data_IF_536155229680
#
_entry.id   IF_536155229680
#
_cell.length_a   1.000
_cell.length_b   1.000
_cell.length_c   1.000
_cell.angle_alpha   90.00
_cell.angle_beta   90.00
_cell.angle_gamma   90.00
#
_symmetry.space_group_name_H-M   'P 1'
#
loop_
_entity.id
_entity.type
_entity.pdbx_description
1 polymer ?
#
# COMPACT_ATOMS: atom_id res chain seq x y z
N UNK A 1 9.88 45.32 20.07
CA UNK A 1 10.08 44.03 20.49
C UNK A 1 8.75 43.06 19.98
N UNK A 2 7.63 43.36 19.67
CA UNK A 2 6.68 43.19 19.43
C UNK A 2 6.29 42.75 17.45
N UNK A 3 6.58 43.02 17.06
CA UNK A 3 7.40 43.45 15.34
C UNK A 3 7.86 41.90 14.76
N UNK A 4 8.86 41.92 15.45
CA UNK A 4 9.66 40.40 15.22
C UNK A 4 9.10 39.42 16.02
N UNK A 5 8.61 39.71 16.81
CA UNK A 5 7.99 37.81 17.54
C UNK A 5 6.91 37.56 17.25
N UNK A 6 6.19 38.83 16.39
CA UNK A 6 4.81 38.58 15.38
C UNK A 6 5.34 37.71 14.01
N UNK A 7 6.48 38.18 13.35
CA UNK A 7 6.98 37.93 12.37
C UNK A 7 7.32 36.26 12.26
N UNK A 8 8.23 36.05 13.89
CA UNK A 8 8.55 34.60 13.53
C UNK A 8 7.16 33.62 14.12
N UNK A 9 6.02 34.07 14.58
CA UNK A 9 5.26 33.58 14.83
C UNK A 9 4.89 33.31 13.74
N UNK A 10 4.40 34.46 12.83
CA UNK A 10 3.45 34.03 11.11
C UNK A 10 4.84 33.25 10.62
N UNK A 11 5.75 32.70 10.65
CA UNK A 11 6.73 31.83 9.83
C UNK A 11 6.32 31.00 10.42
N UNK A 12 6.31 30.13 11.70
CA UNK A 12 6.00 29.34 12.32
C UNK A 12 4.75 28.37 11.96
N UNK A 13 3.79 29.31 12.22
CA UNK A 13 2.41 29.28 11.48
C UNK A 13 2.05 28.79 9.81
N UNK A 14 2.48 29.37 8.73
CA UNK A 14 2.87 29.46 7.58
C UNK A 14 3.52 27.81 7.43
N UNK A 15 5.08 27.83 7.98
CA UNK A 15 5.79 26.54 8.22
C UNK A 15 4.90 25.04 8.37
N UNK A 16 3.79 25.08 9.92
CA UNK A 16 3.67 24.50 10.02
C UNK A 16 2.57 24.02 8.67
N UNK A 17 1.66 25.09 8.54
CA UNK A 17 0.70 24.91 7.29
C UNK A 17 1.39 24.34 6.10
N UNK A 18 2.28 24.67 5.69
CA UNK A 18 2.45 24.14 4.43
C UNK A 18 3.22 22.98 4.34
N UNK A 19 3.86 22.40 5.97
CA UNK A 19 3.80 21.13 6.13
C UNK A 19 3.21 20.01 5.91
N UNK A 20 1.76 20.36 7.29
CA UNK A 20 0.64 19.70 7.58
C UNK A 20 0.15 19.26 5.99
N UNK A 21 -0.29 20.15 5.10
CA UNK A 21 -0.91 20.34 3.81
C UNK A 21 0.05 18.94 3.17
N UNK A 22 1.32 19.37 3.26
CA UNK A 22 1.83 18.61 2.01
C UNK A 22 1.98 16.93 2.46
N UNK A 23 1.96 16.23 3.77
CA UNK A 23 1.78 15.54 4.30
C UNK A 23 0.73 14.58 4.52
N UNK A 24 -0.64 15.41 4.61
CA UNK A 24 -2.06 15.27 4.22
C UNK A 24 -2.28 14.20 3.23
N UNK A 25 -1.40 15.94 2.06
CA UNK A 25 -1.49 15.25 0.61
C UNK A 25 -0.77 14.24 0.04
N UNK A 26 -0.06 13.87 0.91
CA UNK A 26 0.94 12.13 0.43
C UNK A 26 0.27 11.13 1.04
N UNK A 27 -0.28 11.09 1.92
CA UNK A 27 -1.42 9.84 2.88
C UNK A 27 -2.68 9.98 2.00
N UNK A 28 -3.81 11.11 1.38
CA UNK A 28 -4.56 11.10 0.86
C UNK A 28 -4.41 10.95 -0.97
N UNK A 29 -3.32 11.23 -1.30
CA UNK A 29 -3.44 10.98 -3.07
C UNK A 29 -2.87 9.55 -3.15
N UNK A 30 -2.15 9.11 -2.14
CA UNK A 30 -1.50 8.06 -2.13
C UNK A 30 -2.26 6.96 -1.37
N UNK A 31 -3.16 6.13 -2.24
CA UNK A 31 -4.21 5.40 -1.96
C UNK A 31 -3.67 4.29 -1.22
N UNK A 32 -2.64 4.02 -1.08
CA UNK A 32 -2.27 2.40 -0.05
C UNK A 32 -2.72 2.76 1.14
N UNK A 33 -3.91 3.98 1.94
CA UNK A 33 -3.94 3.90 3.01
C UNK A 33 -5.12 3.12 3.61
N UNK A 34 -6.16 2.91 2.55
CA UNK A 34 -7.78 2.68 2.42
C UNK A 34 -7.18 0.83 2.06
N UNK A 35 -7.34 0.13 3.00
CA UNK A 35 -7.01 -0.68 3.16
C UNK A 35 -8.34 -1.76 2.84
N UNK A 36 -8.63 -1.80 1.85
CA UNK A 36 -9.27 -3.08 1.58
C UNK A 36 -8.70 -4.60 2.19
N UNK A 37 -9.40 -5.26 2.92
CA UNK A 37 -8.99 -6.22 3.65
C UNK A 37 -9.31 -7.55 2.64
N UNK A 38 -10.68 -7.31 2.20
CA UNK A 38 -10.68 -9.15 1.21
C UNK A 38 -11.16 -8.64 0.15
N UNK A 39 -10.76 -9.38 -0.82
CA UNK A 39 -11.84 -9.58 -2.09
C UNK A 39 -12.11 -11.09 -2.63
N UNK A 40 -13.49 -11.38 -2.27
CA UNK A 40 -14.07 -12.84 -3.43
C UNK A 40 -13.79 -12.68 -4.69
N UNK A 41 -12.66 -13.29 -5.45
CA UNK A 41 -12.81 -13.70 -6.81
C UNK A 41 -13.84 -14.62 -6.92
N UNK A 42 -14.26 -15.67 -6.57
CA UNK A 42 -15.40 -16.71 -6.73
C UNK A 42 -15.37 -17.61 -5.60
N UNK A 43 -16.29 -18.90 -6.19
CA UNK A 43 -16.27 -19.64 -4.79
C UNK A 43 -15.43 -20.28 -3.83
N UNK A 44 -14.22 -20.34 -4.96
CA UNK A 44 -13.05 -21.16 -4.66
C UNK A 44 -11.31 -20.77 -4.23
N UNK A 45 -11.94 -18.95 -4.85
CA UNK A 45 -10.48 -18.14 -4.91
C UNK A 45 -11.26 -16.94 -4.15
N UNK A 46 -10.24 -16.04 -2.88
CA UNK A 46 -10.24 -15.05 -2.24
C UNK A 46 -8.42 -14.24 -2.38
N UNK A 47 -8.82 -12.88 -1.92
CA UNK A 47 -7.67 -12.31 -1.36
C UNK A 47 -8.00 -11.83 -0.27
N UNK A 48 -7.11 -11.44 0.37
CA UNK A 48 -7.13 -11.06 1.76
C UNK A 48 -5.65 -9.90 1.83
N UNK A 49 -5.82 -8.69 3.04
CA UNK A 49 -4.49 -8.70 3.69
C UNK A 49 -3.85 -8.93 4.38
N UNK A 50 -2.45 -9.48 3.89
CA UNK A 50 -1.59 -10.07 5.10
C UNK A 50 -1.76 -8.77 6.45
N UNK A 51 -1.03 -9.95 7.43
CA UNK A 51 -1.15 -8.91 8.65
C UNK A 51 0.24 -8.28 8.91
N UNK A 52 1.46 -8.22 7.99
CA UNK A 52 2.29 -7.73 8.18
C UNK A 52 2.92 -6.82 7.18
N UNK A 53 3.65 -5.75 7.31
CA UNK A 53 3.22 -4.37 7.50
C UNK A 53 4.18 -3.62 5.74
N UNK A 54 4.40 -5.27 5.13
CA UNK A 54 4.57 -4.60 3.38
C UNK A 54 3.78 -4.94 2.55
N UNK A 55 2.72 -4.19 2.33
CA UNK A 55 1.87 -3.99 0.99
C UNK A 55 0.64 -5.36 0.40
N UNK A 56 1.32 -7.09 1.42
CA UNK A 56 1.14 -8.45 0.96
C UNK A 56 -0.37 -8.77 0.91
N UNK A 57 -0.73 -8.78 -0.33
CA UNK A 57 -2.40 -9.67 -0.56
C UNK A 57 -1.71 -11.02 -0.82
N UNK A 58 -2.72 -12.09 -0.01
CA UNK A 58 -2.36 -13.05 0.38
C UNK A 58 -3.61 -14.04 -0.95
N UNK A 59 -3.32 -14.36 -1.75
CA UNK A 59 -4.89 -15.64 -2.35
C UNK A 59 -4.63 -16.94 -1.46
N UNK A 60 -5.72 -17.16 -1.12
CA UNK A 60 -6.06 -18.17 -0.28
C UNK A 60 -7.31 -19.13 -1.40
N UNK A 61 -7.30 -20.40 -1.75
CA UNK A 61 -7.61 -21.34 -2.76
C UNK A 61 -8.16 -22.33 -1.73
N UNK A 62 -10.06 -22.42 -1.41
CA UNK A 62 -10.57 -22.94 -0.62
C UNK A 62 -10.76 -24.71 -0.83
N UNK A 63 -10.40 -25.30 -2.28
CA UNK A 63 -10.29 -26.91 -2.56
C UNK A 63 -9.55 -27.20 -2.12
N UNK A 64 -8.86 -26.99 -1.44
CA UNK A 64 -7.51 -27.39 -0.16
C UNK A 64 -7.47 -26.82 1.28
N UNK A 65 -8.29 -27.34 2.43
CA UNK A 65 -7.68 -26.58 3.25
C UNK A 65 -6.70 -25.61 3.71
N UNK A 66 -6.56 -24.17 3.66
CA UNK A 66 -5.51 -23.97 4.36
C UNK A 66 -4.06 -23.13 2.90
N UNK A 67 -4.43 -23.48 2.17
CA UNK A 67 -3.68 -23.09 0.83
C UNK A 67 -3.44 -21.34 0.70
N UNK A 68 -2.41 -20.72 1.00
CA UNK A 68 -2.26 -19.67 0.69
C UNK A 68 -1.39 -18.71 -0.25
N UNK A 69 -0.98 -18.07 -0.97
CA UNK A 69 -0.11 -17.36 -2.02
C UNK A 69 0.45 -15.88 -1.74
N UNK A 70 1.26 -15.72 -1.96
CA UNK A 70 1.77 -14.16 -2.09
C UNK A 70 1.56 -13.71 -3.54
N UNK A 71 0.68 -12.60 -3.62
CA UNK A 71 0.82 -11.93 -4.78
C UNK A 71 1.67 -10.50 -4.72
N UNK A 72 2.15 -10.26 -5.73
CA UNK A 72 2.94 -9.08 -5.57
C UNK A 72 2.36 -7.95 -7.08
N UNK A 73 1.53 -8.00 -7.63
CA UNK A 73 0.67 -7.95 -8.94
C UNK A 73 -0.13 -8.44 -9.50
N UNK A 74 -1.38 -7.79 -9.99
CA UNK A 74 -2.55 -7.86 -10.14
C UNK A 74 -3.49 -6.94 -10.88
N UNK A 75 -3.14 -7.73 -11.78
CA UNK A 75 -4.55 -6.99 -13.39
C UNK A 75 -6.04 -7.53 -13.07
N UNK A 76 -7.01 -6.23 -13.55
CA UNK A 76 -8.49 -6.90 -13.88
C UNK A 76 -8.54 -6.62 -15.38
N UNK A 77 -8.98 -8.06 -16.32
CA UNK A 77 -8.47 -8.10 -17.39
C UNK A 77 -10.10 -8.04 -17.73
N UNK A 78 -10.73 -7.08 -18.72
CA UNK A 78 -12.25 -7.25 -19.16
C UNK A 78 -12.99 -6.94 -17.95
N UNK A 79 -13.02 -7.00 -16.77
CA UNK A 79 -14.26 -6.94 -15.31
C UNK A 79 -13.99 -8.44 -15.54
N UNK A 80 -13.63 -9.50 -15.85
CA UNK A 80 -13.77 -11.14 -15.85
C UNK A 80 -13.73 -11.86 -15.90
N UNK A 81 -11.50 -11.43 -15.76
CA UNK A 81 -10.27 -12.16 -15.00
C UNK A 81 -9.56 -11.38 -14.40
N UNK A 82 -9.25 -11.86 -13.34
CA UNK A 82 -7.53 -11.10 -12.35
C UNK A 82 -6.92 -12.43 -13.14
N UNK A 83 -5.89 -11.39 -13.10
CA UNK A 83 -4.63 -12.11 -13.78
C UNK A 83 -3.27 -11.25 -12.71
N UNK A 84 -2.38 -12.78 -11.93
CA UNK A 84 -1.70 -12.04 -11.28
C UNK A 84 -0.42 -12.87 -11.94
N UNK A 85 0.67 -13.02 -10.70
CA UNK A 85 1.99 -13.74 -10.38
C UNK A 85 1.95 -14.25 -9.02
N UNK A 86 2.09 -15.65 -8.69
CA UNK A 86 2.31 -16.26 -7.36
C UNK A 86 3.63 -16.08 -7.47
N UNK A 87 5.02 -15.74 -6.17
CA UNK A 87 5.94 -15.84 -6.23
C UNK A 87 5.86 -17.04 -4.94
N UNK A 88 6.83 -17.80 -4.31
CA UNK A 88 7.21 -18.43 -3.18
C UNK A 88 7.83 -18.17 -2.37
N UNK A 89 9.10 -17.04 -2.90
CA UNK A 89 10.16 -16.96 -2.43
C UNK A 89 10.16 -16.24 -0.41
N UNK A 90 9.05 -15.45 -0.21
CA UNK A 90 8.17 -15.69 1.41
C UNK A 90 7.31 -16.17 1.67
N UNK A 91 6.86 -16.88 1.05
CA UNK A 91 5.35 -17.83 1.06
C UNK A 91 5.55 -18.54 2.72
N UNK A 92 6.77 -19.18 3.03
CA UNK A 92 6.59 -20.12 4.34
C UNK A 92 6.73 -18.83 5.40
N UNK A 93 6.86 -17.95 5.89
CA UNK A 93 6.94 -16.86 6.43
C UNK A 93 5.60 -16.32 6.76
N UNK A 94 4.36 -16.80 5.83
CA UNK A 94 2.76 -16.86 6.21
C UNK A 94 1.96 -18.08 6.44
N UNK A 95 3.04 -19.13 6.62
CA UNK A 95 1.93 -20.57 7.31
C UNK A 95 1.77 -20.92 6.20
N UNK A 96 2.21 -20.87 4.43
CA UNK A 96 1.49 -20.90 3.31
C UNK A 96 2.00 -22.56 2.79
N UNK A 97 1.28 -23.53 2.89
CA UNK A 97 1.65 -24.73 2.14
C UNK A 97 2.93 -24.92 0.82
N UNK A 98 4.02 -25.69 1.31
CA UNK A 98 4.79 -25.22 0.34
C UNK A 98 4.92 -26.36 -0.81
N UNK A 99 4.26 -27.62 -0.28
CA UNK A 99 3.86 -28.55 -0.98
C UNK A 99 3.54 -28.45 -2.38
N UNK A 100 2.71 -27.31 -2.39
CA UNK A 100 1.83 -27.51 -3.75
C UNK A 100 2.25 -26.25 -4.31
N UNK A 101 4.09 -25.81 -4.74
CA UNK A 101 4.88 -24.49 -5.44
C UNK A 101 4.91 -25.00 -6.24
N UNK A 102 4.94 -26.35 -6.92
CA UNK A 102 5.03 -26.62 -8.26
C UNK A 102 3.34 -26.69 -8.80
N UNK A 103 2.51 -27.00 -8.54
CA UNK A 103 0.66 -27.00 -8.97
C UNK A 103 0.97 -25.33 -8.88
N UNK A 104 1.28 -24.25 -8.19
CA UNK A 104 0.95 -23.04 -8.37
C UNK A 104 1.50 -21.71 -8.58
N UNK A 105 2.96 -22.29 -8.95
CA UNK A 105 3.81 -20.78 -8.84
C UNK A 105 4.08 -20.46 -10.55
N UNK A 106 4.53 -18.91 -10.59
CA UNK A 106 4.43 -18.48 -11.87
C UNK A 106 3.19 -17.62 -12.38
N UNK A 107 3.07 -17.36 -13.25
CA UNK A 107 1.40 -16.89 -13.87
C UNK A 107 -0.13 -17.14 -13.49
N UNK A 108 -1.34 -17.13 -13.23
CA UNK A 108 -2.13 -17.12 -12.99
C UNK A 108 -3.46 -16.14 -14.26
N UNK A 109 -4.87 -17.00 -13.94
CA UNK A 109 -5.46 -16.37 -13.98
C UNK A 109 -6.75 -16.89 -13.79
N UNK A 110 -8.07 -16.16 -12.72
CA UNK A 110 -9.11 -16.74 -12.83
C UNK A 110 -10.27 -15.73 -13.00
N UNK A 111 -11.49 -16.68 -13.48
CA UNK A 111 -12.83 -16.11 -14.05
C UNK A 111 -13.41 -15.93 -12.21
N UNK A 112 -14.20 -14.18 -12.92
CA UNK A 112 -14.90 -14.41 -11.45
C UNK A 112 -16.19 -14.56 -11.67
N UNK A 113 -16.84 -15.65 -13.11
CA UNK A 113 -18.31 -15.95 -13.14
C UNK A 113 -18.03 -17.29 -13.22
N UNK A 114 -16.91 -17.93 -13.58
CA UNK A 114 -16.83 -19.74 -13.72
C UNK A 114 -15.43 -20.21 -13.19
N UNK A 115 -15.56 -20.80 -12.05
CA UNK A 115 -14.52 -21.08 -11.18
C UNK A 115 -13.62 -22.39 -11.93
N UNK A 116 -14.34 -22.89 -13.11
CA UNK A 116 -13.56 -23.77 -13.95
C UNK A 116 -12.47 -23.11 -15.08
N UNK A 117 -12.82 -21.89 -15.21
CA UNK A 117 -12.32 -21.15 -16.46
C UNK A 117 -11.16 -20.30 -15.22
N UNK A 118 -10.16 -21.53 -14.22
CA UNK A 118 -8.82 -20.70 -13.56
C UNK A 118 -7.50 -21.82 -14.25
N UNK A 119 -6.78 -20.83 -14.47
CA UNK A 119 -5.46 -22.19 -14.38
C UNK A 119 -4.29 -20.88 -13.45
N UNK A 120 -3.32 -21.97 -13.09
CA UNK A 120 -2.05 -21.20 -12.67
C UNK A 120 -0.78 -22.09 -13.45
N UNK A 121 0.00 -21.85 -12.63
CA UNK A 121 1.40 -22.56 -13.53
C UNK A 121 1.87 -21.88 -14.48
N UNK A 122 1.26 -20.88 -15.22
CA UNK A 122 1.46 -20.18 -16.24
C UNK A 122 2.51 -19.14 -16.84
N UNK A 123 3.29 -19.59 -17.65
CA UNK A 123 4.57 -18.88 -18.06
C UNK A 123 4.01 -17.53 -18.31
N UNK A 124 4.71 -16.50 -18.62
CA UNK A 124 4.14 -15.26 -19.44
C UNK A 124 3.93 -14.86 -20.36
N UNK A 125 4.30 -15.96 -21.75
CA UNK A 125 3.69 -15.76 -22.60
C UNK A 125 2.49 -16.66 -22.85
N UNK A 126 1.72 -17.85 -22.31
CA UNK A 126 1.00 -18.36 -22.40
C UNK A 126 -0.32 -17.08 -22.01
N UNK A 127 0.25 -16.39 -20.36
CA UNK A 127 -1.10 -15.43 -20.74
C UNK A 127 -0.93 -14.69 -21.39
N UNK A 128 0.15 -14.30 -22.13
CA UNK A 128 -0.05 -12.65 -23.34
C UNK A 128 -1.08 -13.65 -24.37
N UNK A 129 -0.50 -15.10 -24.47
CA UNK A 129 -1.52 -15.47 -25.91
C UNK A 129 -2.98 -15.57 -25.52
N UNK A 130 -3.42 -15.61 -24.43
CA UNK A 130 -4.73 -16.15 -24.22
C UNK A 130 -5.04 -14.55 -23.71
N UNK A 131 -4.98 -13.49 -23.77
CA UNK A 131 -5.35 -12.05 -23.38
C UNK A 131 -5.18 -11.20 -24.81
N UNK A 132 -4.37 -11.53 -25.37
CA UNK A 132 -3.67 -10.84 -26.71
C UNK A 132 -3.74 -9.33 -26.90
N UNK A 133 -3.13 -8.93 -25.45
CA UNK A 133 -3.44 -7.70 -25.42
C UNK A 133 -2.01 -7.64 -24.22
N UNK A 134 -1.57 -5.94 -23.99
CA UNK A 134 -0.69 -5.61 -22.97
C UNK A 134 -2.16 -5.48 -21.94
N UNK A 135 -1.77 -6.20 -20.69
CA UNK A 135 -1.81 -6.13 -19.50
C UNK A 135 -1.34 -5.01 -18.23
N UNK A 136 -2.50 -4.29 -17.69
CA UNK A 136 -2.13 -3.40 -17.13
C UNK A 136 -2.06 -3.92 -15.62
N UNK A 137 -0.88 -4.58 -14.89
CA UNK A 137 -0.66 -4.64 -13.63
C UNK A 137 -0.70 -3.62 -12.52
N UNK A 138 -1.16 -3.33 -11.26
CA UNK A 138 -1.31 -2.56 -10.30
C UNK A 138 -0.63 -3.48 -9.41
N UNK A 139 0.31 -3.22 -8.33
CA UNK A 139 0.52 -3.31 -7.01
C UNK A 139 -0.42 -4.13 -6.34
N UNK A 140 -0.39 -5.26 -5.99
CA UNK A 140 -1.61 -5.75 -5.14
C UNK A 140 -2.34 -5.49 -4.31
N UNK A 141 -1.61 -4.45 -3.29
CA UNK A 141 -2.78 -3.81 -2.57
C UNK A 141 -3.22 -2.87 -2.84
N UNK A 142 -3.08 -1.92 -3.74
CA UNK A 142 -3.34 -0.89 -4.36
C UNK A 142 -4.70 -1.34 -5.16
N UNK A 143 -4.71 -2.49 -5.68
CA UNK A 143 -5.71 -3.63 -6.46
C UNK A 143 -6.49 -4.01 -5.44
N UNK A 144 -6.11 -4.57 -4.89
CA UNK A 144 -7.61 -4.72 -3.65
C UNK A 144 -7.90 -3.78 -2.80
N UNK A 145 -7.50 -2.80 -2.75
CA UNK A 145 -8.21 -1.23 -2.15
C UNK A 145 -9.14 -0.87 -2.95
N UNK A 146 -9.03 -0.86 -4.30
CA UNK A 146 -9.93 -0.42 -5.89
C UNK A 146 -10.93 -1.65 -5.74
N UNK A 147 -11.11 -2.45 -5.51
CA UNK A 147 -11.83 -4.11 -5.45
C UNK A 147 -12.27 -4.65 -4.37
N UNK A 148 -11.59 -4.84 -3.65
CA UNK A 148 -12.12 -5.20 -2.41
C UNK A 148 -13.41 -4.88 -1.09
N UNK A 149 -13.21 -5.67 0.12
CA UNK A 149 -14.74 -5.16 0.82
C UNK A 149 -13.56 -5.02 2.14
N UNK A 150 -14.33 -4.77 3.32
CA UNK A 150 -13.38 -4.55 4.20
C UNK A 150 -12.74 -3.47 4.05
N UNK A 151 -12.93 -2.35 5.04
CA UNK A 151 -12.34 -1.08 5.24
C UNK A 151 -11.55 -0.44 6.65
N UNK A 152 -10.70 -1.20 6.69
CA UNK A 152 -9.89 -0.42 7.92
C UNK A 152 -9.31 0.93 8.03
N UNK A 153 -9.93 1.41 7.94
CA UNK A 153 -9.86 3.42 8.25
C UNK A 153 -9.06 3.89 9.16
N UNK A 154 -7.93 3.68 8.57
CA UNK A 154 -6.96 4.39 9.38
C UNK A 154 -6.77 5.59 9.15
N UNK A 155 -7.09 6.36 8.20
CA UNK A 155 -7.34 7.99 7.84
C UNK A 155 -7.17 8.58 8.77
N UNK A 156 -7.95 8.64 10.01
CA UNK A 156 -7.60 9.35 10.84
C UNK A 156 -6.66 8.96 12.02
N UNK A 157 -5.93 8.04 12.44
CA UNK A 157 -4.84 8.02 13.28
C UNK A 157 -3.44 8.90 12.43
N UNK A 158 -3.51 8.29 11.09
CA UNK A 158 -2.73 8.54 10.00
C UNK A 158 -2.71 10.31 9.97
N UNK A 159 -3.88 10.78 9.81
CA UNK A 159 -3.69 11.91 9.97
C UNK A 159 -3.22 12.48 10.89
N UNK A 160 -4.34 12.18 11.88
CA UNK A 160 -3.34 12.83 13.99
C UNK A 160 -1.68 12.45 14.13
N UNK A 161 -1.14 11.22 13.68
CA UNK A 161 -0.54 10.86 13.92
C UNK A 161 1.37 12.05 12.89
N UNK A 162 0.31 12.66 12.01
CA UNK A 162 1.43 13.63 11.00
C UNK A 162 1.14 14.58 10.94
N UNK A 163 -0.12 15.30 12.10
CA UNK A 163 -0.10 16.88 12.88
C UNK A 163 0.58 16.51 13.80
N UNK A 164 1.16 15.86 14.71
CA UNK A 164 1.59 15.66 16.09
C UNK A 164 3.29 15.25 15.35
N UNK A 165 3.82 15.30 14.43
CA UNK A 165 4.87 15.17 13.72
C UNK A 165 5.25 16.23 13.14
N UNK A 166 4.38 17.10 12.39
CA UNK A 166 4.17 18.31 11.66
C UNK A 166 4.60 19.49 13.04
N UNK A 167 4.02 18.85 14.47
CA UNK A 167 4.07 20.11 15.44
C UNK A 167 5.43 19.72 15.48
N UNK A 168 6.10 19.09 16.26
CA UNK A 168 7.08 18.26 16.20
C UNK A 168 8.42 18.75 15.85
N UNK A 169 8.14 18.72 14.42
CA UNK A 169 9.01 18.92 13.63
C UNK A 169 9.35 21.04 13.31
N UNK A 170 8.06 21.90 13.53
CA UNK A 170 7.87 23.23 13.68
C UNK A 170 9.06 23.03 14.98
N UNK A 171 8.34 22.54 16.30
CA UNK A 171 8.76 22.92 17.07
C UNK A 171 10.82 22.90 17.38
N UNK A 172 10.76 22.02 16.36
CA UNK A 172 12.69 21.12 16.29
C UNK A 172 13.14 22.80 15.39
N UNK A 173 12.63 22.96 14.42
CA UNK A 173 13.21 24.30 13.34
C UNK A 173 13.35 25.47 14.33
N UNK A 174 11.85 25.82 15.03
CA UNK A 174 12.26 26.95 16.10
C UNK A 174 13.41 27.12 16.65
N UNK A 175 13.66 25.81 17.53
CA UNK A 175 14.78 25.74 18.42
C UNK A 175 16.04 25.82 17.53
N UNK A 176 16.52 25.23 16.58
CA UNK A 176 17.44 25.62 15.74
C UNK A 176 17.72 27.30 15.51
N UNK A 177 16.77 27.96 15.01
CA UNK A 177 16.47 29.22 14.73
C UNK A 177 16.92 30.22 15.78
N UNK A 178 16.93 29.62 17.53
CA UNK A 178 17.01 30.33 18.17
C UNK A 178 18.57 30.14 18.91
N UNK A 179 18.99 29.11 18.16
CA UNK A 179 20.78 28.78 18.52
C UNK A 179 21.26 29.65 17.62
N UNK A 180 21.08 29.57 16.70
CA UNK A 180 21.80 30.01 15.23
C UNK A 180 21.65 31.68 15.87
N UNK A 181 20.55 32.41 16.10
CA UNK A 181 20.84 33.43 16.38
C UNK A 181 21.57 33.82 17.73
N UNK A 182 21.29 32.98 18.93
CA UNK A 182 22.57 33.20 19.86
C UNK A 182 23.80 32.79 19.29
N UNK A 183 24.48 32.63 18.59
CA UNK A 183 25.50 32.09 17.94
C UNK A 183 26.19 33.02 17.00
N UNK A 184 25.19 34.20 16.15
CA UNK A 184 25.12 34.51 15.19
C UNK A 184 25.88 35.87 15.98
N UNK A 185 24.72 36.05 17.28
CA UNK A 185 25.04 37.23 18.43
C UNK A 185 26.50 37.13 18.67
N UNK A 186 26.82 36.10 19.47
CA UNK A 186 28.23 35.75 19.99
C UNK A 186 29.19 36.31 18.77
N UNK A 187 29.28 35.89 17.59
CA UNK A 187 30.05 35.89 16.80
C UNK A 187 30.42 37.53 16.24
N UNK A 188 29.68 37.95 16.58
CA UNK A 188 29.94 39.62 16.35
C UNK A 188 30.32 40.38 17.34
N UNK A 189 30.58 39.95 18.39
CA UNK A 189 31.21 40.68 19.68
C UNK A 189 32.84 40.42 19.29
#
# INVERSE_FOLDING_TARGET
MEKKLRSLLLFGFIFFSVFTIRNIKNILINKENIQGTYMRISRNYFLESGDTSESTVILHINEHEDICFLIKELANEGDKYIVGNITFDEAPKFGCNEKLKNKYNGYFYMNYFDDNDARFNLTKDEIKSKFNKKLKYKKAKKFLNEYGKGVIDLTEEIIFFNFFFSFFLTFCVWIIILILKKLYSISKI
#
